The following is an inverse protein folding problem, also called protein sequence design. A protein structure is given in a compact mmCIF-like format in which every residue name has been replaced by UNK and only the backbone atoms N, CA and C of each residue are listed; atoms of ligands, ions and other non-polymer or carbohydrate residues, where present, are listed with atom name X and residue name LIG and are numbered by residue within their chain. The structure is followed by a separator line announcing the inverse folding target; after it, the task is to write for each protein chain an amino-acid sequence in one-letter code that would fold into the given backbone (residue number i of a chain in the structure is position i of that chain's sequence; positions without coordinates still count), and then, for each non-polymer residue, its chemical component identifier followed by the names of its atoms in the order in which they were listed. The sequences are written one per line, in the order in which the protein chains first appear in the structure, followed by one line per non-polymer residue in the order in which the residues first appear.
data_IF_155457359580
#
_entry.id   IF_155457359580
#
_cell.length_a   1.000
_cell.length_b   1.000
_cell.length_c   1.000
_cell.angle_alpha   90.00
_cell.angle_beta   90.00
_cell.angle_gamma   90.00
#
_symmetry.space_group_name_H-M   'P 1'
#
loop_
_entity.id
_entity.type
_entity.pdbx_description
1 polymer ?
#
# COMPACT_ATOMS: atom_id res chain seq x y z
N UNK A 1 2.51 5.72 3.51
CA UNK A 1 1.72 5.47 4.64
C UNK A 1 1.78 6.23 5.38
N UNK A 2 1.06 7.29 6.01
CA UNK A 2 0.64 7.61 7.54
C UNK A 2 -0.26 6.72 8.82
N UNK A 3 -0.14 6.83 9.67
CA UNK A 3 -0.17 6.13 10.70
C UNK A 3 -1.46 6.85 11.48
N UNK A 4 -1.98 6.81 12.04
CA UNK A 4 -2.84 7.83 12.80
C UNK A 4 -3.48 6.84 13.92
N UNK A 5 -3.98 7.55 15.27
CA UNK A 5 -4.47 6.84 16.36
C UNK A 5 -5.92 7.82 16.56
N UNK A 6 -6.43 7.27 17.44
CA UNK A 6 -7.85 8.33 17.72
C UNK A 6 -8.46 7.58 19.01
N UNK A 7 -7.57 8.58 20.12
CA UNK A 7 -8.54 8.49 21.44
C UNK A 7 -9.27 9.33 21.64
N UNK A 8 -10.69 8.89 21.44
CA UNK A 8 -11.75 9.90 21.63
C UNK A 8 -11.75 10.98 20.87
N UNK A 9 -12.01 10.62 19.20
CA UNK A 9 -12.92 11.73 18.57
C UNK A 9 -11.91 12.55 17.65
N UNK A 10 -10.93 12.24 18.25
CA UNK A 10 -10.05 13.53 17.41
C UNK A 10 -8.47 12.44 16.92
N UNK A 11 -8.58 12.48 15.59
CA UNK A 11 -7.32 11.65 14.66
C UNK A 11 -6.29 12.33 14.93
N UNK A 12 -5.21 11.87 15.57
CA UNK A 12 -3.70 12.27 15.38
C UNK A 12 -2.79 11.47 14.43
N UNK A 13 -1.84 12.13 13.66
CA UNK A 13 -0.85 11.40 13.24
C UNK A 13 0.12 11.21 14.00
N UNK A 14 1.26 9.80 14.17
CA UNK A 14 1.95 9.67 14.99
C UNK A 14 3.14 10.08 14.17
N UNK A 15 4.22 10.70 14.86
CA UNK A 15 5.62 11.07 15.07
C UNK A 15 6.51 9.95 14.06
N UNK A 16 7.30 10.44 13.82
CA UNK A 16 8.99 9.46 13.69
C UNK A 16 8.91 8.01 15.16
N UNK A 17 8.96 9.31 16.38
CA UNK A 17 9.70 8.60 17.55
C UNK A 17 7.98 7.42 17.86
N UNK A 18 7.11 7.95 17.28
CA UNK A 18 5.68 7.16 18.02
C UNK A 18 5.47 6.04 16.72
N UNK A 19 6.15 6.02 15.53
CA UNK A 19 6.21 5.21 14.79
C UNK A 19 7.22 4.17 15.54
N UNK A 20 7.76 4.47 15.91
CA UNK A 20 8.96 3.50 15.85
C UNK A 20 9.14 2.81 17.42
N UNK A 21 8.75 3.33 18.14
CA UNK A 21 7.90 2.78 19.15
C UNK A 21 6.50 1.92 19.26
N UNK A 22 5.92 2.14 18.13
CA UNK A 22 4.64 1.20 17.97
C UNK A 22 4.92 -0.07 17.49
N UNK A 23 6.27 0.32 16.56
CA UNK A 23 6.78 -0.86 15.48
C UNK A 23 7.43 -1.60 16.83
N UNK A 24 8.24 -1.35 17.91
CA UNK A 24 8.84 -2.12 18.89
C UNK A 24 7.82 -2.66 19.61
N UNK A 25 6.65 -2.08 20.03
CA UNK A 25 5.52 -2.77 20.49
C UNK A 25 4.44 -3.83 19.81
N UNK A 26 4.77 -3.47 18.64
CA UNK A 26 4.23 -4.92 17.91
C UNK A 26 2.55 -4.32 17.61
N UNK A 27 2.55 -3.00 18.04
CA UNK A 27 1.37 -2.56 17.31
C UNK A 27 1.34 -1.80 15.94
N UNK A 28 2.26 -1.82 15.65
CA UNK A 28 2.67 -1.95 13.69
C UNK A 28 3.73 -2.98 13.26
N UNK A 29 2.97 -3.95 12.57
CA UNK A 29 3.65 -5.21 12.07
C UNK A 29 4.29 -4.06 10.29
N UNK A 30 5.21 -4.32 9.83
CA UNK A 30 5.83 -4.22 8.69
C UNK A 30 6.93 -5.13 8.06
N UNK A 31 6.91 -6.27 7.34
CA UNK A 31 7.54 -6.61 6.89
C UNK A 31 7.91 -7.00 5.81
N UNK A 32 8.84 -6.85 4.98
CA UNK A 32 10.29 -6.66 5.66
C UNK A 32 10.41 -4.97 6.54
N UNK A 33 10.87 -4.76 7.48
CA UNK A 33 10.55 -3.18 8.07
C UNK A 33 12.65 -2.55 7.55
N UNK A 34 12.46 -1.85 7.11
CA UNK A 34 13.65 -1.03 6.64
C UNK A 34 13.70 0.32 7.88
N UNK A 35 14.20 0.72 8.94
CA UNK A 35 14.18 1.79 9.83
C UNK A 35 14.68 3.13 9.23
N UNK A 36 15.20 2.97 8.15
CA UNK A 36 15.74 4.09 6.99
C UNK A 36 14.44 4.59 6.11
N UNK A 37 13.17 3.47 5.86
CA UNK A 37 12.25 4.24 5.12
C UNK A 37 11.35 5.05 6.17
N UNK A 38 11.19 5.29 7.61
CA UNK A 38 10.44 5.26 8.60
C UNK A 38 11.04 7.17 8.28
N UNK A 39 9.69 8.03 8.17
CA UNK A 39 9.93 9.70 7.97
C UNK A 39 9.53 10.27 9.13
N UNK A 40 9.59 11.82 9.22
CA UNK A 40 8.91 12.34 9.77
C UNK A 40 7.47 12.20 10.93
N UNK A 41 6.57 11.99 9.58
CA UNK A 41 5.15 11.50 9.87
C UNK A 41 5.01 10.01 9.47
N UNK A 42 5.44 9.20 9.17
CA UNK A 42 5.11 8.56 7.47
C UNK A 42 6.19 7.44 7.57
N UNK A 43 5.18 6.29 6.62
CA UNK A 43 6.46 4.95 6.41
C UNK A 43 6.57 5.05 4.91
N UNK A 44 7.92 4.79 4.25
CA UNK A 44 7.74 4.60 2.70
C UNK A 44 7.50 3.27 2.69
N UNK A 45 6.79 2.98 1.43
CA UNK A 45 6.39 1.50 1.06
C UNK A 45 6.95 1.23 0.09
N UNK A 46 7.52 0.18 -0.47
CA UNK A 46 8.38 0.10 -1.82
C UNK A 46 7.76 -0.84 -2.89
N UNK A 47 7.48 -0.63 -3.89
CA UNK A 47 6.63 -1.11 -5.47
C UNK A 47 7.18 -2.88 -5.23
N UNK A 48 5.84 -3.47 -5.00
CA UNK A 48 6.49 -4.55 -5.40
C UNK A 48 6.46 -5.37 -7.34
N UNK A 49 7.15 -6.40 -7.49
CA UNK A 49 7.45 -6.47 -9.02
C UNK A 49 6.03 -7.08 -9.69
N UNK A 50 5.07 -7.37 -8.93
CA UNK A 50 3.70 -7.90 -9.23
C UNK A 50 2.80 -6.89 -9.62
N UNK A 51 2.28 -7.38 -10.68
CA UNK A 51 0.95 -5.85 -11.19
C UNK A 51 -0.04 -6.88 -11.36
N UNK A 52 -1.54 -6.44 -11.31
CA UNK A 52 -2.81 -6.47 -12.08
C UNK A 52 -2.89 -5.43 -13.02
N UNK A 53 -2.94 -6.20 -14.33
CA UNK A 53 -3.61 -5.16 -15.61
C UNK A 53 -4.46 -5.54 -16.33
N UNK A 54 -5.41 -4.52 -16.85
CA UNK A 54 -6.66 -4.84 -17.35
C UNK A 54 -6.34 -4.54 -18.40
N UNK A 55 -7.65 -6.00 -19.30
CA UNK A 55 -7.42 -5.70 -20.65
C UNK A 55 -8.82 -4.54 -21.21
N UNK A 56 -8.40 -4.21 -22.09
CA UNK A 56 -9.29 -3.30 -23.07
C UNK A 56 -10.39 -3.77 -23.25
N UNK A 57 -11.62 -3.15 -23.18
CA UNK A 57 -13.10 -3.87 -23.39
C UNK A 57 -13.44 -4.42 -23.00
N UNK A 58 -13.20 -4.98 -21.80
CA UNK A 58 -13.90 -6.11 -21.36
C UNK A 58 -15.03 -5.35 -19.87
N UNK A 59 -15.83 -5.89 -19.48
CA UNK A 59 -16.83 -5.24 -18.78
C UNK A 59 -16.76 -5.88 -17.43
N UNK A 60 -16.62 -5.36 -16.57
CA UNK A 60 -16.41 -5.74 -15.12
C UNK A 60 -17.76 -5.74 -14.28
N UNK A 61 -18.43 -6.54 -13.90
CA UNK A 61 -19.76 -6.83 -12.83
C UNK A 61 -19.41 -6.69 -11.91
N UNK A 62 -19.55 -6.13 -10.80
CA UNK A 62 -19.40 -6.11 -9.61
C UNK A 62 -19.97 -7.48 -9.03
N UNK A 63 -21.24 -7.70 -9.32
CA UNK A 63 -22.53 -8.81 -8.93
C UNK A 63 -21.44 -9.92 -9.78
N UNK A 64 -21.14 -10.32 -10.51
CA UNK A 64 -19.94 -11.39 -11.38
C UNK A 64 -18.86 -11.36 -10.97
N UNK A 65 -18.35 -12.04 -9.69
CA UNK A 65 -16.69 -12.19 -9.78
C UNK A 65 -16.06 -12.66 -10.44
N UNK A 66 -16.62 -13.46 -11.62
CA UNK A 66 -16.13 -14.42 -12.83
C UNK A 66 -15.33 -12.94 -14.15
N UNK A 67 -16.23 -12.11 -14.06
CA UNK A 67 -15.88 -11.12 -15.31
C UNK A 67 -14.74 -10.79 -14.75
N UNK A 68 -14.36 -10.06 -13.72
CA UNK A 68 -12.86 -9.50 -13.24
C UNK A 68 -11.79 -10.23 -13.53
N UNK A 69 -12.34 -12.18 -13.51
CA UNK A 69 -11.12 -13.03 -13.36
C UNK A 69 -10.58 -13.03 -15.10
N UNK A 70 -11.69 -12.72 -15.90
CA UNK A 70 -11.22 -12.58 -17.37
C UNK A 70 -11.04 -11.34 -18.01
N UNK A 71 -11.05 -10.16 -16.94
CA UNK A 71 -10.60 -8.87 -17.62
C UNK A 71 -9.13 -8.37 -16.83
N UNK A 72 -8.76 -9.41 -15.81
CA UNK A 72 -7.60 -8.75 -16.09
C UNK A 72 -6.19 -10.06 -16.39
N UNK A 73 -4.99 -9.61 -16.04
CA UNK A 73 -4.17 -9.88 -15.78
C UNK A 73 -2.60 -10.30 -14.83
N UNK A 74 -2.37 -11.13 -14.42
CA UNK A 74 -1.31 -10.75 -13.54
C UNK A 74 0.46 -10.72 -14.39
N UNK A 75 0.82 -9.98 -14.20
CA UNK A 75 1.92 -9.35 -14.69
C UNK A 75 3.29 -9.40 -13.70
N UNK A 76 4.38 -10.39 -13.97
CA UNK A 76 5.60 -10.42 -12.73
C UNK A 76 6.64 -9.94 -13.30
N UNK A 77 7.30 -8.75 -13.05
CA UNK A 77 8.63 -8.11 -14.15
C UNK A 77 9.81 -8.69 -13.63
N UNK A 78 10.37 -9.10 -12.57
CA UNK A 78 10.84 -10.07 -11.70
C UNK A 78 12.14 -8.76 -11.93
N UNK A 79 11.93 -7.52 -11.33
CA UNK A 79 12.42 -6.48 -10.95
C UNK A 79 13.25 -5.38 -12.30
N UNK A 80 12.74 -6.16 -13.45
CA UNK A 80 12.65 -5.40 -14.32
C UNK A 80 11.46 -3.92 -14.82
N UNK A 81 11.38 -2.71 -15.18
CA UNK A 81 11.00 -1.73 -15.53
C UNK A 81 9.19 -2.26 -15.72
N UNK A 82 7.93 -1.74 -15.36
CA UNK A 82 7.47 -1.88 -16.54
C UNK A 82 6.73 -0.36 -16.93
N UNK A 83 6.18 -0.54 -18.52
CA UNK A 83 6.23 0.63 -18.92
C UNK A 83 4.43 0.79 -18.49
N UNK A 84 3.99 1.86 -17.81
CA UNK A 84 2.42 2.56 -17.92
C UNK A 84 2.46 3.83 -18.96
N UNK A 85 1.60 2.76 -19.69
CA UNK A 85 1.45 3.70 -20.66
C UNK A 85 0.56 5.18 -20.61
N UNK A 86 0.17 6.20 -21.65
CA UNK A 86 -0.61 7.38 -20.52
C UNK A 86 -1.66 6.73 -20.59
N UNK A 87 -3.03 7.19 -19.44
CA UNK A 87 -4.29 6.40 -19.03
C UNK A 87 -4.47 4.80 -19.00
N UNK A 88 -3.46 4.62 -19.21
CA UNK A 88 -3.33 3.25 -18.39
C UNK A 88 -3.93 2.86 -16.90
N UNK A 89 -4.55 2.04 -16.31
CA UNK A 89 -4.62 1.86 -14.75
C UNK A 89 -3.89 0.19 -14.76
N UNK A 90 -3.58 0.28 -13.44
CA UNK A 90 -2.95 -0.94 -13.10
C UNK A 90 -2.75 -0.59 -11.36
N UNK A 91 -3.04 -1.86 -11.50
CA UNK A 91 -3.05 -2.52 -9.56
C UNK A 91 -1.51 -2.58 -9.48
N UNK A 92 -1.23 -2.57 -8.55
CA UNK A 92 0.29 -2.42 -7.40
C UNK A 92 0.57 -3.30 -6.15
N UNK A 93 1.11 -4.00 -5.49
CA UNK A 93 1.33 -4.51 -4.50
C UNK A 93 2.51 -3.51 -3.70
N UNK A 94 2.44 -3.84 -2.56
CA UNK A 94 3.60 -3.36 -1.74
C UNK A 94 4.61 -4.52 -1.42
N UNK A 95 5.78 -4.35 -0.88
CA UNK A 95 6.68 -5.35 -1.00
C UNK A 95 6.56 -5.97 0.58
N UNK A 96 5.69 -4.60 1.04
CA UNK A 96 5.56 -5.31 2.72
C UNK A 96 4.11 -5.70 3.18
N UNK A 97 4.19 -6.71 4.15
CA UNK A 97 3.03 -6.81 4.75
C UNK A 97 2.89 -6.20 5.85
N UNK A 98 1.87 -5.59 6.06
CA UNK A 98 1.46 -4.49 7.10
C UNK A 98 0.20 -4.95 7.91
N UNK A 99 0.48 -5.00 9.30
CA UNK A 99 -0.52 -5.12 10.64
C UNK A 99 -0.83 -4.08 11.56
N UNK A 100 -1.78 -3.68 11.88
CA UNK A 100 -1.82 -2.99 12.40
C UNK A 100 -3.01 -3.22 13.78
N UNK A 101 -2.92 -2.47 15.17
CA UNK A 101 -3.56 -3.29 16.63
C UNK A 101 -4.59 -2.37 16.64
N UNK A 102 -5.70 -2.73 17.08
CA UNK A 102 -7.22 -2.50 17.43
C UNK A 102 -6.74 -1.61 18.10
N UNK A 103 -7.27 -0.29 17.12
CA UNK A 103 -6.84 1.57 17.74
C UNK A 103 -5.99 2.28 16.47
N UNK A 104 -5.45 1.91 16.25
CA UNK A 104 -4.71 2.73 14.65
C UNK A 104 -5.35 2.13 13.28
N UNK A 105 -5.00 3.25 12.74
CA UNK A 105 -5.40 3.38 11.18
C UNK A 105 -4.55 3.94 10.44
N UNK A 106 -4.19 3.56 9.79
CA UNK A 106 -3.16 4.01 8.78
C UNK A 106 -4.09 4.72 7.31
N UNK A 107 -3.47 5.75 6.40
CA UNK A 107 -3.68 6.34 5.14
C UNK A 107 -2.40 6.03 4.03
N UNK A 108 -2.62 5.30 2.95
CA UNK A 108 -1.99 5.31 1.78
C UNK A 108 -2.01 6.41 1.12
N UNK A 109 -1.06 7.06 1.08
CA UNK A 109 -0.61 8.65 0.21
C UNK A 109 0.68 8.56 -0.74
N UNK A 110 0.31 8.79 -2.11
CA UNK A 110 1.66 8.92 -2.99
C UNK A 110 2.56 9.51 -2.51
N UNK A 111 3.83 9.63 -2.96
CA UNK A 111 5.18 10.56 -2.93
C UNK A 111 4.93 11.83 -3.70
N UNK A 112 5.16 12.95 -3.41
CA UNK A 112 4.78 14.30 -4.00
C UNK A 112 6.02 13.96 -5.21
N UNK A 113 7.34 12.87 -5.10
CA UNK A 113 8.14 13.01 -6.23
C UNK A 113 7.67 12.02 -7.38
N UNK A 114 6.61 11.39 -7.15
CA UNK A 114 6.32 10.15 -8.00
C UNK A 114 4.95 11.06 -9.09
#
# INVERSE_FOLDING_TARGET
MKVSKSPRGVTMILSREEILESIRKGDILIQPFIKENVGPCSVDLRLADEFVMFKSGEIIDPMEPQSLKKAMKIVKTGGKPLLLEPKQFVLALTIERIGLSRGLAATLEGRSSV
#
